data_IF_754600873800
#
_entry.id   IF_754600873800
#
_cell.length_a   1.000
_cell.length_b   1.000
_cell.length_c   1.000
_cell.angle_alpha   90.00
_cell.angle_beta   90.00
_cell.angle_gamma   90.00
#
_symmetry.space_group_name_H-M   'P 1'
#
loop_
_entity.id
_entity.type
_entity.pdbx_description
1 polymer ?
#
# COMPACT_ATOMS: atom_id res chain seq x y z
N UNK A 1 -9.67 15.10 46.07
CA UNK A 1 -8.68 15.51 44.84
C UNK A 1 -9.89 16.28 44.17
N UNK A 2 -9.00 17.31 43.52
CA UNK A 2 -9.36 18.59 43.16
C UNK A 2 -9.10 18.19 41.28
N UNK A 3 -10.09 18.09 40.46
CA UNK A 3 -9.65 18.15 38.68
C UNK A 3 -8.74 18.98 38.24
N UNK A 4 -8.38 19.99 39.56
CA UNK A 4 -7.08 21.05 39.07
C UNK A 4 -5.75 19.88 39.36
N UNK A 5 -5.33 19.57 40.58
CA UNK A 5 -4.41 19.11 40.76
C UNK A 5 -3.95 17.86 40.28
N UNK A 6 -4.94 17.06 39.52
CA UNK A 6 -4.86 16.27 38.32
C UNK A 6 -4.36 16.21 37.02
N UNK A 7 -4.57 17.75 36.25
CA UNK A 7 -4.03 18.54 35.50
C UNK A 7 -2.83 18.50 35.50
N UNK A 8 -2.42 19.28 36.83
CA UNK A 8 -1.11 19.93 37.04
C UNK A 8 -0.36 18.61 37.40
N UNK A 9 -1.05 17.73 38.26
CA UNK A 9 -0.05 16.68 38.28
C UNK A 9 0.58 15.92 37.06
N UNK A 10 -0.05 15.51 35.82
CA UNK A 10 0.32 15.23 34.70
C UNK A 10 1.01 15.89 33.95
N UNK A 11 1.15 17.37 33.65
CA UNK A 11 1.68 18.48 33.29
C UNK A 11 2.99 18.08 33.73
N UNK A 12 3.35 18.17 34.82
CA UNK A 12 4.53 17.90 35.85
C UNK A 12 4.99 16.39 35.51
N UNK A 13 4.28 15.48 35.47
CA UNK A 13 5.05 14.46 35.05
C UNK A 13 5.70 14.52 33.22
N UNK A 14 4.68 15.13 32.37
CA UNK A 14 5.20 15.19 31.08
C UNK A 14 6.73 15.95 30.79
N UNK A 15 7.01 16.44 31.66
CA UNK A 15 8.29 17.42 31.78
C UNK A 15 9.16 16.72 32.61
N UNK A 16 9.03 16.02 33.39
CA UNK A 16 9.65 14.85 34.35
C UNK A 16 10.41 13.88 32.85
N UNK A 17 9.71 13.38 32.29
CA UNK A 17 9.89 12.38 31.31
C UNK A 17 10.53 12.48 30.21
N UNK A 18 11.53 13.05 30.18
CA UNK A 18 12.81 13.20 29.26
C UNK A 18 13.49 11.94 29.01
N UNK A 19 13.84 11.86 27.37
CA UNK A 19 14.74 11.01 26.78
C UNK A 19 15.72 11.36 25.78
N UNK A 20 15.70 13.10 25.25
CA UNK A 20 16.58 13.66 24.53
C UNK A 20 16.80 14.49 25.64
N UNK A 21 18.29 14.76 25.69
CA UNK A 21 18.78 15.43 26.80
C UNK A 21 19.19 16.22 26.18
N UNK A 22 19.04 17.73 26.48
CA UNK A 22 19.34 19.25 25.77
C UNK A 22 18.73 20.17 25.99
N UNK A 23 19.23 21.44 26.15
CA UNK A 23 18.16 22.49 26.27
C UNK A 23 17.92 23.44 24.92
N UNK A 24 18.75 22.92 23.74
CA UNK A 24 18.47 23.60 22.61
C UNK A 24 17.52 23.44 21.91
N UNK A 25 16.87 24.47 20.78
CA UNK A 25 15.48 24.56 20.32
C UNK A 25 15.74 23.07 19.82
N UNK A 26 16.50 22.52 18.91
CA UNK A 26 16.31 21.36 18.64
C UNK A 26 15.91 19.77 19.08
N UNK A 27 16.82 19.95 20.24
CA UNK A 27 16.72 18.69 21.22
C UNK A 27 14.90 19.31 22.01
N UNK A 28 14.44 20.17 22.25
CA UNK A 28 13.44 20.34 22.79
C UNK A 28 12.04 20.11 21.74
N UNK A 29 12.64 20.45 20.48
CA UNK A 29 11.37 19.61 19.53
C UNK A 29 11.30 17.91 18.98
N UNK A 30 12.64 17.51 19.53
CA UNK A 30 12.80 16.17 19.41
C UNK A 30 12.75 15.34 20.62
N UNK A 31 13.16 15.93 21.48
CA UNK A 31 12.06 15.77 22.95
C UNK A 31 10.67 15.57 23.06
N UNK A 32 10.05 17.00 22.55
CA UNK A 32 8.61 16.41 22.35
C UNK A 32 7.97 15.74 21.21
N UNK A 33 8.71 15.30 20.41
CA UNK A 33 7.92 14.47 19.13
C UNK A 33 8.40 12.86 19.46
N UNK A 34 9.17 12.96 20.44
CA UNK A 34 9.56 11.46 20.79
C UNK A 34 8.67 10.51 22.18
N UNK A 35 8.18 11.44 22.80
CA UNK A 35 7.24 11.51 23.27
C UNK A 35 5.64 11.86 23.49
N UNK A 36 5.57 12.07 21.88
CA UNK A 36 4.28 12.40 21.50
C UNK A 36 3.33 11.60 22.09
N UNK A 37 3.30 10.58 21.73
CA UNK A 37 2.00 9.30 21.43
C UNK A 37 2.09 9.08 23.06
N UNK A 38 2.81 8.69 23.88
CA UNK A 38 3.11 8.52 25.27
C UNK A 38 2.36 9.65 26.25
N UNK A 39 2.03 11.17 25.89
CA UNK A 39 2.10 12.17 26.28
C UNK A 39 0.09 12.36 25.86
N UNK A 40 0.08 11.75 24.67
CA UNK A 40 -1.57 11.74 24.70
C UNK A 40 -2.19 10.72 25.16
N UNK A 41 -1.37 9.47 25.18
CA UNK A 41 -1.81 8.89 26.52
C UNK A 41 -1.94 8.69 28.04
N UNK A 42 -1.04 9.07 28.52
CA UNK A 42 -1.04 9.72 29.90
C UNK A 42 -2.40 10.83 29.37
N UNK A 43 -2.54 11.89 29.24
CA UNK A 43 -4.03 12.76 29.18
C UNK A 43 -5.14 12.52 28.80
N UNK A 44 -5.42 11.02 27.76
CA UNK A 44 -6.49 10.07 27.98
C UNK A 44 -6.15 9.28 28.87
N UNK A 45 -5.40 8.98 28.95
CA UNK A 45 -6.02 7.84 30.38
C UNK A 45 -5.84 8.68 31.60
N UNK A 46 -5.36 9.40 32.08
CA UNK A 46 -5.10 10.46 33.29
C UNK A 46 -6.31 11.37 33.18
N UNK A 47 -7.11 11.28 32.32
CA UNK A 47 -8.39 12.58 31.98
C UNK A 47 -8.90 12.92 33.57
N UNK A 48 -9.38 13.81 34.01
CA UNK A 48 -9.57 14.35 35.11
C UNK A 48 -10.91 13.36 35.20
N UNK A 49 -12.11 13.40 34.64
CA UNK A 49 -13.26 12.84 34.32
C UNK A 49 -13.13 11.22 34.91
N UNK A 50 -12.14 10.77 34.27
CA UNK A 50 -12.17 9.23 33.98
C UNK A 50 -11.08 8.76 35.41
N UNK A 51 -10.25 9.56 36.41
CA UNK A 51 -9.87 9.28 37.62
C UNK A 51 -11.15 9.83 38.25
N UNK A 52 -11.61 10.17 38.20
CA UNK A 52 -12.83 10.53 39.45
C UNK A 52 -14.16 10.14 39.15
N UNK A 53 -14.40 9.56 37.97
CA UNK A 53 -15.46 8.88 37.69
C UNK A 53 -15.35 7.06 37.58
N UNK A 54 -15.08 6.87 36.85
CA UNK A 54 -14.25 5.63 36.49
C UNK A 54 -13.45 4.68 37.76
N UNK A 55 -12.12 5.03 37.53
CA UNK A 55 -11.19 4.62 38.42
C UNK A 55 -11.41 5.09 39.72
N UNK A 56 -11.89 6.25 39.72
CA UNK A 56 -12.37 6.49 41.65
C UNK A 56 -11.24 7.03 42.52
N UNK A 57 -10.10 7.06 41.39
CA UNK A 57 -8.60 7.00 42.92
C UNK A 57 -9.06 7.95 43.59
N UNK A 58 -8.14 7.35 45.08
CA UNK A 58 -7.87 8.65 46.12
C UNK A 58 -6.79 9.28 45.87
N UNK A 59 -6.23 10.57 46.95
CA UNK A 59 -5.01 11.32 46.54
C UNK A 59 -3.52 10.35 46.84
N UNK A 60 -3.69 9.84 47.60
CA UNK A 60 -2.35 8.88 47.31
C UNK A 60 -2.11 7.38 47.12
N UNK A 61 -3.43 7.25 45.98
CA UNK A 61 -3.19 6.00 45.22
C UNK A 61 -3.02 7.07 43.62
N UNK A 62 -3.29 8.09 43.46
CA UNK A 62 -3.22 8.60 42.55
C UNK A 62 -1.32 9.11 42.37
N UNK A 63 -0.99 9.81 43.20
CA UNK A 63 0.18 10.23 43.73
C UNK A 63 1.25 8.90 43.11
N UNK A 64 0.99 7.92 44.00
CA UNK A 64 1.34 6.33 43.83
C UNK A 64 1.82 5.95 42.25
N UNK A 65 0.49 6.61 41.36
CA UNK A 65 0.37 5.66 40.09
C UNK A 65 1.47 6.46 39.54
N UNK A 66 1.42 7.94 39.88
CA UNK A 66 2.58 8.82 38.93
C UNK A 66 3.72 8.72 39.24
N UNK A 67 3.99 7.94 40.46
CA UNK A 67 5.46 7.76 40.72
C UNK A 67 6.26 6.45 40.41
N UNK A 68 5.10 5.63 40.39
CA UNK A 68 5.46 4.22 39.38
C UNK A 68 5.59 4.16 38.31
N UNK A 69 4.51 5.23 37.67
CA UNK A 69 4.87 5.13 36.19
C UNK A 69 6.20 6.25 35.52
N UNK A 70 6.53 6.71 36.11
CA UNK A 70 8.25 7.63 36.05
C UNK A 70 9.24 6.33 36.69
N UNK A 71 8.91 5.72 37.55
CA UNK A 71 9.76 4.71 38.03
C UNK A 71 9.72 3.73 36.22
N UNK A 72 8.85 3.14 36.30
CA UNK A 72 8.80 2.10 35.17
C UNK A 72 9.31 2.69 33.83
N UNK A 73 9.08 4.47 33.35
CA UNK A 73 9.50 4.81 32.03
C UNK A 73 10.66 4.96 32.51
N UNK A 74 11.41 5.21 33.56
CA UNK A 74 12.87 5.30 33.37
C UNK A 74 13.48 4.16 33.31
N UNK A 75 13.19 2.79 33.98
CA UNK A 75 13.60 1.43 33.46
C UNK A 75 13.48 1.45 32.44
N UNK A 76 12.21 1.46 31.44
CA UNK A 76 12.47 0.74 30.32
C UNK A 76 13.22 1.53 29.12
N UNK A 77 13.84 2.66 28.98
CA UNK A 77 15.02 3.33 29.09
C UNK A 77 16.20 2.32 28.23
N UNK A 78 16.53 2.03 26.81
CA UNK A 78 17.76 1.34 26.80
C UNK A 78 19.05 2.19 26.77
N UNK A 79 19.74 0.80 27.32
CA UNK A 79 21.27 1.41 27.97
C UNK A 79 21.86 1.82 26.86
N UNK A 80 22.48 2.55 27.25
CA UNK A 80 23.77 2.99 26.02
C UNK A 80 24.81 1.93 25.88
N UNK A 81 25.21 1.91 24.61
CA UNK A 81 26.40 0.72 24.15
C UNK A 81 25.64 -0.82 23.76
N UNK A 82 24.16 -0.96 24.35
CA UNK A 82 23.77 -2.58 23.83
C UNK A 82 23.83 -2.37 22.51
N UNK A 83 24.19 -4.02 21.97
CA UNK A 83 23.93 -4.67 20.44
C UNK A 83 22.73 -4.19 20.17
N UNK A 84 22.02 -3.21 19.92
CA UNK A 84 20.91 -3.51 18.73
C UNK A 84 21.29 -3.89 17.59
N UNK A 85 21.93 -3.71 16.96
CA UNK A 85 22.40 -4.71 15.57
C UNK A 85 21.83 -6.18 15.59
N UNK A 86 22.86 -6.47 16.16
CA UNK A 86 22.63 -8.13 16.48
C UNK A 86 21.23 -8.81 16.91
N UNK A 87 20.63 -7.95 17.92
CA UNK A 87 19.40 -8.27 18.40
C UNK A 87 18.15 -8.03 17.16
N UNK A 88 18.13 -7.05 16.48
CA UNK A 88 17.43 -6.31 15.32
C UNK A 88 17.61 -7.16 14.33
N UNK A 89 18.78 -7.76 14.23
CA UNK A 89 19.23 -8.90 12.76
C UNK A 89 18.39 -10.10 13.29
N UNK A 90 18.50 -10.82 15.14
CA UNK A 90 18.10 -12.04 14.73
C UNK A 90 16.34 -11.94 15.15
N UNK A 91 15.90 -11.08 15.38
CA UNK A 91 13.95 -10.49 16.06
C UNK A 91 13.72 -10.83 14.14
N UNK A 92 14.58 -10.38 13.36
CA UNK A 92 13.83 -10.19 11.80
C UNK A 92 14.21 -11.81 11.55
N UNK A 93 15.50 -11.95 11.54
CA UNK A 93 15.88 -13.48 10.83
C UNK A 93 14.95 -15.17 11.17
N UNK A 94 14.88 -15.08 12.65
CA UNK A 94 14.06 -16.38 13.17
C UNK A 94 12.85 -16.26 12.19
N UNK A 95 11.60 -15.30 12.83
CA UNK A 95 10.55 -15.49 11.97
C UNK A 95 10.19 -15.41 11.05
N UNK A 96 11.23 -14.49 9.71
CA UNK A 96 11.20 -15.01 8.50
C UNK A 96 11.51 -16.60 8.23
N UNK A 97 12.35 -17.51 8.50
CA UNK A 97 12.02 -18.91 8.62
C UNK A 97 10.97 -19.20 9.28
N UNK A 98 10.20 -19.25 9.96
CA UNK A 98 9.09 -19.76 10.82
C UNK A 98 8.30 -19.32 9.11
N UNK A 99 7.70 -17.92 8.54
CA UNK A 99 7.12 -17.30 7.55
C UNK A 99 7.20 -18.67 6.37
N UNK A 100 7.78 -18.90 6.16
CA UNK A 100 7.91 -19.50 4.78
C UNK A 100 7.50 -20.95 4.30
N UNK A 101 7.23 -21.56 5.72
CA UNK A 101 6.55 -22.84 5.47
C UNK A 101 4.82 -22.29 5.43
N UNK A 102 4.04 -21.21 6.02
CA UNK A 102 3.15 -20.86 6.33
C UNK A 102 2.20 -19.84 5.08
N UNK A 103 3.03 -20.13 3.82
CA UNK A 103 2.56 -19.04 2.97
C UNK A 103 1.68 -19.75 1.82
N UNK A 104 1.42 -21.05 1.49
CA UNK A 104 1.23 -21.66 0.55
C UNK A 104 -0.56 -21.14 1.09
N UNK A 105 -1.30 -20.92 1.96
CA UNK A 105 -2.77 -21.46 2.89
C UNK A 105 -3.53 -19.99 2.73
N UNK A 106 -2.92 -18.79 2.12
CA UNK A 106 -3.60 -17.53 2.26
C UNK A 106 -4.73 -18.03 2.03
N UNK A 107 -6.35 -19.02 2.19
CA UNK A 107 -7.69 -19.24 1.79
C UNK A 107 -8.17 -17.71 1.54
N UNK A 108 -8.51 -17.41 0.33
CA UNK A 108 -9.93 -16.34 0.47
C UNK A 108 -9.12 -15.37 -0.77
N UNK A 109 -8.02 -14.88 -1.37
CA UNK A 109 -7.85 -13.88 -1.94
C UNK A 109 -7.76 -14.63 -3.64
N UNK A 110 -8.34 -14.09 -4.26
CA UNK A 110 -8.79 -14.23 -5.73
C UNK A 110 -7.00 -14.22 -6.29
N UNK A 111 -6.24 -15.02 -7.15
CA UNK A 111 -5.00 -15.02 -7.99
C UNK A 111 -4.09 -14.28 -8.30
N UNK A 112 -3.09 -14.24 -7.08
CA UNK A 112 -1.83 -13.94 -7.44
C UNK A 112 -1.15 -15.02 -6.35
N UNK A 113 0.23 -15.90 -7.46
CA UNK A 113 0.78 -16.49 -6.62
C UNK A 113 1.93 -14.99 -6.28
N UNK A 114 1.61 -14.44 -5.16
CA UNK A 114 2.98 -13.68 -4.41
C UNK A 114 3.75 -14.62 -3.85
N UNK A 115 5.37 -14.16 -4.43
CA UNK A 115 6.23 -14.69 -3.14
C UNK A 115 6.52 -14.25 -2.01
N UNK A 116 6.45 -14.99 -1.19
CA UNK A 116 5.88 -14.96 0.02
C UNK A 116 7.70 -15.72 0.96
N UNK A 117 7.69 -14.75 2.06
CA UNK A 117 8.56 -15.99 2.75
C UNK A 117 9.60 -15.36 2.64
N UNK A 118 10.97 -16.23 2.84
CA UNK A 118 12.24 -16.04 2.50
C UNK A 118 12.51 -15.54 1.14
N UNK A 119 12.15 -16.59 -0.11
CA UNK A 119 12.66 -15.87 -1.19
C UNK A 119 12.08 -14.34 -1.41
N UNK A 120 10.93 -13.77 -0.77
CA UNK A 120 10.58 -12.85 -0.84
C UNK A 120 11.97 -11.51 0.39
N UNK A 121 12.07 -11.93 0.74
CA UNK A 121 12.81 -11.54 1.90
C UNK A 121 14.34 -11.03 1.29
N UNK A 122 14.64 -12.36 0.47
CA UNK A 122 15.76 -12.02 0.04
C UNK A 122 15.72 -11.06 -1.48
N UNK A 123 14.75 -11.28 -2.29
CA UNK A 123 14.70 -10.28 -3.25
C UNK A 123 14.84 -8.12 -2.65
N UNK A 124 14.08 -8.18 -1.53
CA UNK A 124 13.94 -7.16 -0.89
C UNK A 124 15.06 -6.87 -0.18
N UNK A 125 15.84 -7.74 0.40
CA UNK A 125 17.63 -7.28 0.89
C UNK A 125 18.37 -7.39 0.21
N UNK A 126 18.30 -7.77 -1.27
CA UNK A 126 19.56 -7.72 -2.41
C UNK A 126 18.78 -6.18 -3.26
N UNK A 127 17.74 -5.82 -3.10
CA UNK A 127 17.37 -4.61 -3.82
C UNK A 127 17.08 -5.05 -5.59
N UNK A 128 16.40 -6.39 -5.60
CA UNK A 128 16.70 -7.05 -7.09
C UNK A 128 15.87 -6.28 -7.95
N UNK A 129 16.64 -5.88 -9.21
CA UNK A 129 16.19 -5.54 -9.95
C UNK A 129 15.09 -6.23 -11.32
N UNK A 130 14.74 -7.49 -11.00
CA UNK A 130 14.19 -8.01 -11.22
C UNK A 130 13.44 -9.08 -10.60
N UNK A 131 12.14 -8.79 -9.84
CA UNK A 131 11.39 -9.70 -9.16
C UNK A 131 10.56 -10.88 -9.76
N UNK A 132 10.62 -11.93 -9.07
CA UNK A 132 9.65 -12.87 -9.68
C UNK A 132 8.13 -12.48 -10.10
N UNK A 133 7.16 -12.16 -8.84
CA UNK A 133 5.93 -11.55 -8.81
C UNK A 133 5.81 -10.09 -8.86
N UNK A 134 6.13 -9.39 -9.61
CA UNK A 134 5.75 -8.21 -9.79
C UNK A 134 4.71 -7.74 -9.59
N UNK A 135 3.95 -7.03 -8.58
CA UNK A 135 2.30 -6.46 -8.43
C UNK A 135 2.89 -4.68 -8.02
N UNK A 136 1.27 -4.42 -8.51
CA UNK A 136 1.04 -3.19 -8.40
C UNK A 136 -0.42 -2.83 -7.77
N UNK A 137 -0.77 -2.74 -6.83
CA UNK A 137 -1.87 -2.06 -6.64
C UNK A 137 -2.50 -0.62 -6.49
N UNK A 138 -3.31 -0.53 -7.61
CA UNK A 138 -3.60 0.62 -8.33
C UNK A 138 -5.34 1.24 -7.39
N UNK A 139 -5.09 2.04 -6.52
CA UNK A 139 -6.45 2.64 -5.97
C UNK A 139 -7.22 3.75 -7.11
N UNK A 140 -8.59 3.60 -6.86
CA UNK A 140 -9.28 4.42 -8.22
C UNK A 140 -9.26 5.93 -7.01
N UNK A 141 -9.77 6.92 -7.92
CA UNK A 141 -10.43 8.22 -7.36
C UNK A 141 -11.82 7.86 -6.67
N UNK A 142 -12.49 8.66 -5.82
CA UNK A 142 -13.64 8.62 -5.60
C UNK A 142 -14.73 8.74 -6.36
N UNK A 143 -14.48 9.34 -7.59
CA UNK A 143 -15.50 9.38 -8.39
C UNK A 143 -15.98 8.64 -9.35
N UNK A 144 -14.80 7.63 -9.34
CA UNK A 144 -14.89 6.71 -10.33
C UNK A 144 -14.90 4.95 -9.49
N UNK A 145 -14.13 5.18 -8.25
CA UNK A 145 -14.18 3.88 -7.26
C UNK A 145 -15.86 3.54 -7.08
N UNK A 146 -16.98 4.36 -7.08
CA UNK A 146 -18.33 4.19 -6.48
C UNK A 146 -19.25 2.79 -7.53
N UNK A 147 -18.55 3.23 -8.89
CA UNK A 147 -19.35 2.51 -9.61
C UNK A 147 -18.87 1.30 -10.44
N UNK A 148 -19.51 0.24 -10.26
CA UNK A 148 -18.43 -1.19 -11.45
C UNK A 148 -18.54 -0.52 -12.78
N UNK A 149 -19.07 -0.07 -13.19
CA UNK A 149 -18.97 0.20 -15.01
C UNK A 149 -17.92 0.85 -15.52
N UNK A 150 -17.82 2.39 -14.10
CA UNK A 150 -16.57 3.00 -14.33
C UNK A 150 -15.12 2.59 -14.12
N UNK A 151 -15.31 1.89 -12.72
CA UNK A 151 -14.15 0.88 -12.53
C UNK A 151 -13.49 0.06 -13.97
N UNK A 152 -14.50 -0.70 -14.51
CA UNK A 152 -14.22 -1.71 -15.39
C UNK A 152 -13.56 -0.78 -16.93
N UNK A 153 -14.09 0.46 -17.24
CA UNK A 153 -13.68 1.42 -18.22
C UNK A 153 -11.91 1.35 -17.93
N UNK A 154 -11.34 1.84 -16.80
CA UNK A 154 -10.07 1.91 -16.08
C UNK A 154 -8.87 1.09 -16.14
N UNK A 155 -10.08 -0.65 -15.73
CA UNK A 155 -8.92 -1.49 -16.02
C UNK A 155 -8.81 -2.06 -17.43
N UNK A 156 -9.65 -1.62 -18.43
CA UNK A 156 -9.76 -2.22 -19.57
C UNK A 156 -8.63 -0.96 -20.37
N UNK A 157 -8.65 -0.03 -19.77
CA UNK A 157 -7.26 1.45 -20.05
C UNK A 157 -6.42 0.85 -20.00
N UNK A 158 -5.96 0.37 -18.83
CA UNK A 158 -4.98 -0.13 -18.04
C UNK A 158 -4.26 -1.75 -18.39
N UNK A 159 -5.04 -2.69 -19.23
CA UNK A 159 -5.04 -3.98 -19.54
C UNK A 159 -3.87 -3.53 -20.62
N UNK A 160 -3.06 -4.38 -20.66
CA UNK A 160 -2.00 -4.25 -21.94
C UNK A 160 -2.33 -5.78 -22.85
N UNK A 161 -3.21 -4.67 -24.02
CA UNK A 161 -4.10 -5.95 -25.34
C UNK A 161 -3.02 -5.53 -26.28
N UNK A 162 -3.15 -6.50 -27.00
CA UNK A 162 -1.88 -6.75 -28.48
C UNK A 162 -3.20 -7.21 -29.67
N UNK A 163 -2.88 -6.77 -30.83
CA UNK A 163 -3.72 -7.36 -32.09
C UNK A 163 -3.77 -8.86 -31.71
N UNK A 164 -2.55 -9.79 -31.50
CA UNK A 164 -2.80 -10.86 -31.02
C UNK A 164 -3.78 -11.35 -29.94
N UNK A 165 -4.18 -11.16 -28.88
CA UNK A 165 -4.93 -11.21 -28.17
C UNK A 165 -6.66 -11.12 -28.73
N UNK A 166 -6.70 -10.87 -29.83
CA UNK A 166 -7.78 -10.35 -30.42
C UNK A 166 -8.31 -10.95 -31.67
N UNK A 167 -7.04 -11.03 -32.63
CA UNK A 167 -7.17 -11.63 -33.47
C UNK A 167 -6.76 -13.35 -33.71
N UNK A 168 -7.90 -13.50 -34.22
CA UNK A 168 -8.38 -15.03 -34.39
C UNK A 168 -7.09 -16.10 -35.35
N UNK A 169 -6.80 -15.45 -36.01
CA UNK A 169 -6.31 -15.59 -37.08
C UNK A 169 -5.60 -15.11 -38.10
N UNK A 170 -4.70 -15.03 -39.30
CA UNK A 170 -4.26 -13.88 -40.07
C UNK A 170 -3.88 -14.34 -41.27
N UNK A 171 -4.75 -14.50 -42.15
CA UNK A 171 -4.41 -15.27 -43.66
C UNK A 171 -4.13 -13.92 -44.86
N UNK A 172 -3.32 -14.39 -46.07
CA UNK A 172 -2.67 -13.24 -46.74
C UNK A 172 -3.33 -13.96 -47.88
N UNK A 173 -4.41 -13.29 -48.09
CA UNK A 173 -5.05 -13.93 -50.00
C UNK A 173 -4.75 -12.77 -50.81
N UNK A 174 -4.10 -13.55 -52.03
CA UNK A 174 -3.68 -12.47 -53.60
C UNK A 174 -4.87 -11.93 -54.12
N UNK A 175 -5.70 -11.01 -54.24
CA UNK A 175 -6.63 -10.82 -55.16
C UNK A 175 -6.16 -9.60 -55.85
N UNK A 176 -6.39 -9.90 -57.06
CA UNK A 176 -5.67 -9.20 -58.42
C UNK A 176 -6.84 -7.90 -58.75
N UNK A 177 -8.30 -8.09 -58.15
CA UNK A 177 -9.18 -6.54 -59.04
C UNK A 177 -9.51 -6.23 -57.31
N UNK A 178 -9.04 -4.75 -57.17
CA UNK A 178 -10.01 -4.17 -56.20
C UNK A 178 -11.02 -3.76 -55.78
N UNK A 179 -12.09 -4.38 -56.71
CA UNK A 179 -13.40 -3.74 -56.62
C UNK A 179 -13.83 -5.26 -56.33
N UNK A 180 -13.41 -6.45 -56.30
CA UNK A 180 -13.69 -7.40 -56.39
C UNK A 180 -12.87 -8.38 -54.92
N UNK A 181 -13.70 -9.68 -54.71
CA UNK A 181 -12.97 -10.69 -53.32
C UNK A 181 -13.29 -12.16 -53.90
N UNK A 182 -12.07 -12.79 -53.75
CA UNK A 182 -12.70 -14.56 -53.75
C UNK A 182 -12.98 -14.85 -52.87
N UNK A 183 -13.35 -14.52 -51.31
CA UNK A 183 -13.74 -14.51 -50.64
C UNK A 183 -15.36 -14.31 -50.47
N UNK A 184 -15.97 -15.47 -50.52
CA UNK A 184 -17.73 -15.36 -50.50
C UNK A 184 -18.06 -14.47 -49.64
N UNK A 185 -17.97 -14.31 -48.47
CA UNK A 185 -18.60 -14.07 -47.17
C UNK A 185 -17.96 -12.46 -46.87
N UNK A 186 -17.02 -11.73 -47.93
CA UNK A 186 -16.78 -10.70 -48.30
C UNK A 186 -17.28 -9.77 -49.21
N UNK A 187 -17.86 -10.58 -49.91
CA UNK A 187 -18.43 -10.12 -51.22
C UNK A 187 -19.11 -8.57 -51.05
N UNK A 188 -20.21 -8.81 -50.12
CA UNK A 188 -21.29 -7.77 -49.88
C UNK A 188 -20.59 -6.53 -49.29
N UNK A 189 -19.43 -6.78 -48.31
CA UNK A 189 -18.99 -5.67 -47.78
C UNK A 189 -18.11 -4.86 -48.54
N UNK A 190 -17.30 -5.66 -49.29
CA UNK A 190 -16.24 -4.65 -50.70
C UNK A 190 -17.26 -4.16 -51.59
N UNK A 191 -18.21 -4.41 -52.09
CA UNK A 191 -19.37 -3.96 -52.60
C UNK A 191 -19.49 -2.37 -51.86
N UNK A 192 -20.36 -3.03 -50.74
CA UNK A 192 -20.99 -1.89 -50.15
C UNK A 192 -19.93 -0.53 -49.93
N UNK A 193 -18.96 -0.76 -49.91
CA UNK A 193 -17.46 0.54 -49.10
C UNK A 193 -17.39 0.92 -50.88
N UNK A 194 -17.15 0.72 -51.94
CA UNK A 194 -17.07 1.12 -53.15
C UNK A 194 -18.74 2.08 -53.70
N UNK A 195 -19.87 1.44 -53.15
CA UNK A 195 -20.93 2.21 -53.04
C UNK A 195 -21.22 3.73 -52.67
N UNK A 196 -20.24 3.60 -51.54
CA UNK A 196 -20.21 4.84 -50.72
C UNK A 196 -18.69 5.85 -50.62
N UNK A 197 -18.13 6.51 -51.77
CA UNK A 197 -17.25 7.13 -51.58
C UNK A 197 -16.79 7.97 -51.12
N UNK A 198 -15.92 7.77 -50.16
CA UNK A 198 -14.97 8.84 -49.72
C UNK A 198 -14.14 9.49 -50.36
N UNK A 199 -14.38 10.91 -50.54
CA UNK A 199 -12.89 11.60 -51.46
C UNK A 199 -12.02 11.54 -51.74
N UNK A 200 -11.05 10.98 -50.50
CA UNK A 200 -9.54 10.43 -50.82
C UNK A 200 -8.91 9.05 -51.46
N UNK A 201 -10.08 7.99 -51.79
CA UNK A 201 -9.63 7.01 -52.50
C UNK A 201 -9.18 6.87 -53.98
N UNK A 202 -7.86 6.84 -54.27
CA UNK A 202 -7.14 6.69 -55.18
C UNK A 202 -7.34 4.84 -55.83
N UNK A 203 -8.01 4.60 -57.04
CA UNK A 203 -8.27 3.48 -57.48
C UNK A 203 -7.23 3.01 -57.81
N UNK A 204 -6.38 3.01 -58.28
CA UNK A 204 -4.79 2.97 -58.56
C UNK A 204 -3.99 2.02 -57.21
N UNK A 205 -3.78 2.05 -56.38
CA UNK A 205 -3.27 1.52 -55.30
C UNK A 205 -3.96 -0.24 -54.81
N UNK A 206 -3.51 -1.12 -54.97
CA UNK A 206 -3.58 -2.24 -55.29
C UNK A 206 -3.27 -2.43 -53.40
N UNK A 207 -4.53 -2.51 -52.46
CA UNK A 207 -5.09 -3.01 -50.96
C UNK A 207 -4.49 -4.32 -51.03
N UNK A 208 -3.52 -4.52 -50.39
CA UNK A 208 -2.59 -5.65 -50.20
C UNK A 208 -3.54 -5.43 -48.40
N UNK A 209 -4.64 -6.18 -48.52
CA UNK A 209 -5.35 -6.40 -47.17
C UNK A 209 -5.64 -7.72 -46.66
N UNK A 210 -4.47 -7.01 -45.34
CA UNK A 210 -4.41 -8.23 -44.36
C UNK A 210 -5.81 -8.58 -43.31
N UNK A 211 -6.64 -9.69 -43.40
CA UNK A 211 -8.17 -9.82 -43.03
C UNK A 211 -7.81 -11.20 -41.65
N UNK A 212 -8.27 -10.27 -40.75
CA UNK A 212 -8.02 -11.01 -39.43
C UNK A 212 -9.26 -11.87 -38.84
#
# INVERSE_FOLDING_TARGET
MHPMEIVEAVDKLQERLKVVVGDDYLSMEAQKNATLFFNILLRSALASKRVLKEYRLTREAFDWVIGEIESRFLQSLVAAGEMIGCVAAQSIGEPATQMTLNTFHYAGVSAKNVTLGVPRLREIINVAKKIKTPSLSVYLRPDVSKTKERAKNVQCALEYTTLRSVTQATEVWYDPDPMSTIIEEDVEFVKSYYEMPDEEIDPTRSLLGCFA
#
